data_IF_767421482140
#
_entry.id   IF_767421482140
#
_cell.length_a   1.000
_cell.length_b   1.000
_cell.length_c   1.000
_cell.angle_alpha   90.00
_cell.angle_beta   90.00
_cell.angle_gamma   90.00
#
_symmetry.space_group_name_H-M   'P 1'
#
loop_
_entity.id
_entity.type
_entity.pdbx_description
1 polymer ?
#
# COMPACT_ATOMS: atom_id res chain seq x y z
N UNK A 1 -10.28 18.48 27.31
CA UNK A 1 -10.73 18.00 28.69
C UNK A 1 -9.98 16.29 28.81
N UNK A 2 -8.77 16.06 29.29
CA UNK A 2 -7.91 15.11 29.49
C UNK A 2 -8.54 13.89 29.79
N UNK A 3 -8.46 12.81 28.66
CA UNK A 3 -8.61 11.31 28.99
C UNK A 3 -6.84 10.79 29.69
N UNK A 4 -7.16 10.67 31.09
CA UNK A 4 -6.20 10.55 31.56
C UNK A 4 -6.25 8.57 31.53
N UNK A 5 -5.22 8.02 31.15
CA UNK A 5 -5.35 6.71 30.65
C UNK A 5 -5.36 5.69 32.09
N UNK A 6 -6.25 4.92 32.06
CA UNK A 6 -6.35 3.49 33.27
C UNK A 6 -4.96 3.13 32.88
N UNK A 7 -3.72 3.02 33.65
CA UNK A 7 -2.51 2.07 33.86
C UNK A 7 -3.29 1.33 34.68
N UNK A 8 -3.04 0.00 34.23
CA UNK A 8 -3.35 -1.13 34.81
C UNK A 8 -2.71 -0.84 36.38
N UNK A 9 -3.04 -0.94 37.73
CA UNK A 9 -2.81 -0.92 39.36
C UNK A 9 -2.02 -2.34 39.32
N UNK A 10 -2.52 -3.27 38.38
CA UNK A 10 -1.35 -4.61 38.75
C UNK A 10 0.28 -4.45 38.75
N UNK A 11 0.90 -3.10 38.04
CA UNK A 11 2.46 -2.92 38.10
C UNK A 11 2.73 -2.69 39.39
N UNK A 12 2.01 -1.92 39.79
CA UNK A 12 2.75 -1.37 41.43
C UNK A 12 3.00 -1.92 42.42
N UNK A 13 2.20 -3.88 42.06
CA UNK A 13 2.20 -4.36 43.00
C UNK A 13 2.95 -5.83 43.15
N UNK A 14 3.28 -5.80 41.67
CA UNK A 14 4.54 -7.13 41.34
C UNK A 14 5.84 -6.37 41.36
N UNK A 15 6.15 -5.09 41.39
CA UNK A 15 7.80 -4.84 41.54
C UNK A 15 7.93 -4.66 43.48
N UNK A 16 7.45 -4.41 43.77
CA UNK A 16 7.69 -4.31 45.49
C UNK A 16 8.25 -6.59 45.59
N UNK A 17 7.54 -6.88 45.34
CA UNK A 17 7.48 -8.73 45.54
C UNK A 17 8.89 -9.28 45.08
N UNK A 18 9.12 -8.77 43.47
CA UNK A 18 10.00 -8.94 43.07
C UNK A 18 11.23 -8.75 43.27
N UNK A 19 11.44 -7.59 43.33
CA UNK A 19 12.72 -6.99 44.32
C UNK A 19 12.84 -7.74 46.16
N UNK A 20 11.74 -7.93 46.55
CA UNK A 20 11.83 -8.43 47.87
C UNK A 20 12.41 -9.98 47.74
N UNK A 21 11.60 -10.72 46.76
CA UNK A 21 12.88 -11.94 46.29
C UNK A 21 13.96 -12.32 45.75
N UNK A 22 14.40 -10.96 45.02
CA UNK A 22 16.05 -10.99 44.49
C UNK A 22 16.73 -10.43 46.13
N UNK A 23 16.08 -9.96 46.65
CA UNK A 23 17.21 -9.67 47.97
C UNK A 23 17.25 -10.90 48.94
N UNK A 24 16.18 -11.50 49.03
CA UNK A 24 16.84 -12.84 49.66
C UNK A 24 16.78 -14.27 49.07
N UNK A 25 17.32 -13.92 47.84
CA UNK A 25 18.37 -15.29 47.34
C UNK A 25 19.69 -14.82 47.24
N UNK A 26 20.13 -13.47 47.63
CA UNK A 26 21.48 -12.66 47.75
C UNK A 26 22.12 -12.86 49.26
N UNK A 27 21.38 -13.69 49.93
CA UNK A 27 22.25 -14.12 50.99
C UNK A 27 23.32 -15.54 51.35
N UNK A 28 22.89 -16.32 49.90
CA UNK A 28 23.66 -17.38 50.42
C UNK A 28 24.20 -17.37 49.00
N UNK A 29 26.03 -16.88 49.52
CA UNK A 29 26.52 -17.18 48.13
C UNK A 29 26.89 -17.84 47.05
N UNK A 30 27.51 -17.46 45.78
CA UNK A 30 28.01 -17.88 44.39
C UNK A 30 26.97 -18.41 43.43
N UNK A 31 26.06 -17.42 43.30
CA UNK A 31 25.12 -17.19 42.18
C UNK A 31 25.27 -15.65 41.09
N UNK A 32 26.27 -14.94 41.41
CA UNK A 32 26.41 -13.60 40.98
C UNK A 32 26.75 -13.08 39.83
N UNK A 33 27.51 -14.38 39.02
CA UNK A 33 28.51 -13.72 37.87
C UNK A 33 27.34 -14.65 36.21
N UNK A 34 26.08 -14.41 36.24
CA UNK A 34 25.70 -14.60 35.25
C UNK A 34 24.49 -13.85 34.80
N UNK A 35 23.87 -13.20 36.03
CA UNK A 35 23.17 -12.18 35.38
C UNK A 35 23.82 -10.69 34.59
N UNK A 36 22.66 -10.84 33.54
CA UNK A 36 23.32 -9.64 32.76
C UNK A 36 22.11 -8.27 33.11
N UNK A 37 22.97 -7.27 32.80
CA UNK A 37 22.14 -6.23 33.62
C UNK A 37 20.91 -5.79 33.16
N UNK A 38 20.34 -5.36 34.36
CA UNK A 38 18.66 -5.08 33.86
C UNK A 38 18.12 -4.23 32.48
N UNK A 39 19.84 -3.19 32.56
CA UNK A 39 19.59 -3.05 31.29
C UNK A 39 19.52 -3.89 30.15
N UNK A 40 20.74 -4.42 29.82
CA UNK A 40 21.03 -5.72 29.08
C UNK A 40 19.67 -6.43 28.61
N UNK A 41 19.17 -6.77 29.50
CA UNK A 41 17.87 -7.44 29.54
C UNK A 41 16.80 -7.22 28.90
N UNK A 42 16.51 -5.68 29.34
CA UNK A 42 15.72 -4.66 28.68
C UNK A 42 15.61 -4.85 27.04
N UNK A 43 16.92 -4.28 26.69
CA UNK A 43 17.44 -4.21 25.46
C UNK A 43 17.31 -5.54 24.67
N UNK A 44 17.74 -6.55 25.10
CA UNK A 44 17.25 -7.64 24.49
C UNK A 44 15.56 -8.21 24.66
N UNK A 45 15.06 -8.05 25.76
CA UNK A 45 13.55 -8.03 25.60
C UNK A 45 12.79 -7.48 24.64
N UNK A 46 13.44 -6.46 24.00
CA UNK A 46 12.90 -5.17 22.87
C UNK A 46 13.38 -5.00 21.86
N UNK A 47 14.40 -5.80 21.11
CA UNK A 47 15.14 -6.62 20.53
C UNK A 47 14.06 -7.80 19.60
N UNK A 48 14.09 -8.61 20.87
CA UNK A 48 13.06 -10.06 20.83
C UNK A 48 11.64 -9.59 20.64
N UNK A 49 11.55 -8.50 20.94
CA UNK A 49 10.09 -8.04 20.92
C UNK A 49 10.13 -7.53 19.53
N UNK A 50 11.02 -7.25 18.93
CA UNK A 50 10.71 -6.51 17.11
C UNK A 50 11.40 -7.24 16.68
N UNK A 51 11.90 -8.44 16.93
CA UNK A 51 11.74 -9.81 15.84
C UNK A 51 10.53 -10.70 16.09
N UNK A 52 9.71 -10.76 16.67
CA UNK A 52 8.61 -11.58 16.89
C UNK A 52 7.33 -10.60 16.65
N UNK A 53 7.22 -9.18 16.54
CA UNK A 53 6.47 -8.57 15.86
C UNK A 53 7.07 -9.02 14.45
N UNK A 54 8.30 -8.48 13.86
CA UNK A 54 8.73 -9.32 12.20
C UNK A 54 8.63 -10.50 11.45
N UNK A 55 8.29 -11.44 12.88
CA UNK A 55 8.10 -12.43 12.44
C UNK A 55 6.34 -12.82 12.34
N UNK A 56 5.66 -12.52 13.39
CA UNK A 56 4.31 -11.95 13.63
C UNK A 56 4.12 -11.72 12.22
N UNK A 57 4.01 -10.63 11.81
CA UNK A 57 4.17 -9.55 10.61
C UNK A 57 4.25 -10.49 9.49
N UNK A 58 5.09 -11.27 9.41
CA UNK A 58 5.12 -12.17 8.49
C UNK A 58 4.33 -13.06 7.86
N UNK A 59 2.72 -13.03 8.47
CA UNK A 59 2.21 -14.24 8.49
C UNK A 59 0.41 -13.31 8.07
N UNK A 60 0.87 -11.85 8.24
CA UNK A 60 -0.64 -10.76 8.01
C UNK A 60 -0.91 -11.70 6.61
N UNK A 61 -2.63 -11.91 6.35
CA UNK A 61 -3.35 -11.18 5.02
C UNK A 61 -3.98 -10.38 5.29
N UNK A 62 -4.43 -9.93 4.62
CA UNK A 62 -5.47 -8.72 4.20
C UNK A 62 -6.59 -9.52 2.97
N UNK A 63 -8.28 -9.96 4.04
CA UNK A 63 -9.10 -10.50 2.85
C UNK A 63 -10.23 -8.93 2.93
N UNK A 64 -11.03 -8.66 1.83
CA UNK A 64 -11.84 -8.70 1.82
C UNK A 64 -13.17 -9.67 2.29
N UNK A 65 -14.11 -8.85 3.32
CA UNK A 65 -15.35 -9.87 3.17
C UNK A 65 -16.87 -9.40 2.44
N UNK A 66 -16.63 -9.86 1.91
CA UNK A 66 -17.61 -9.94 0.87
C UNK A 66 -19.42 -9.90 1.18
N UNK A 67 -19.18 -10.43 3.02
CA UNK A 67 -20.64 -10.55 3.62
C UNK A 67 -20.86 -9.26 4.52
N UNK A 68 -19.68 -8.59 4.83
CA UNK A 68 -19.74 -7.55 5.72
C UNK A 68 -19.15 -5.85 4.78
N UNK A 69 -18.38 -6.35 3.71
CA UNK A 69 -18.22 -5.29 3.05
C UNK A 69 -16.78 -4.74 3.10
N UNK A 70 -15.96 -5.44 4.12
CA UNK A 70 -14.80 -4.72 4.97
C UNK A 70 -13.69 -4.92 4.74
N UNK A 71 -12.57 -4.87 4.55
CA UNK A 71 -11.58 -5.22 4.54
C UNK A 71 -10.96 -5.96 6.75
N UNK A 72 -10.36 -7.32 6.58
CA UNK A 72 -10.02 -7.65 7.77
C UNK A 72 -8.68 -8.28 7.43
N UNK A 73 -8.13 -7.98 8.59
CA UNK A 73 -6.38 -8.79 8.64
C UNK A 73 -6.74 -10.23 9.31
N UNK A 74 -6.20 -11.26 8.48
CA UNK A 74 -6.41 -12.52 8.88
C UNK A 74 -4.45 -13.05 10.21
N UNK A 75 -4.66 -12.77 10.77
CA UNK A 75 -3.32 -12.57 12.21
C UNK A 75 -3.04 -11.66 12.77
N UNK A 76 -2.32 -10.95 13.10
CA UNK A 76 -2.06 -9.47 14.24
C UNK A 76 -1.51 -9.13 12.79
N UNK A 77 -2.12 -8.00 12.56
CA UNK A 77 -1.90 -6.97 12.01
C UNK A 77 -0.56 -5.83 12.67
N UNK A 78 0.78 -5.72 12.47
CA UNK A 78 1.52 -4.22 13.07
C UNK A 78 0.76 -3.12 12.73
N UNK A 79 1.17 -1.91 13.47
CA UNK A 79 1.05 -0.71 13.49
C UNK A 79 1.69 -0.38 12.38
N UNK A 80 0.90 0.90 11.63
CA UNK A 80 1.48 1.54 10.58
C UNK A 80 2.74 2.37 11.29
N UNK A 81 3.60 2.51 10.66
CA UNK A 81 4.60 4.18 11.22
C UNK A 81 3.43 4.94 11.39
N UNK A 82 3.40 5.67 11.58
CA UNK A 82 2.63 7.83 11.88
C UNK A 82 3.98 8.65 12.11
N UNK A 83 3.79 9.99 11.48
CA UNK A 83 2.62 9.93 10.40
C UNK A 83 3.46 8.69 9.00
N UNK A 84 1.88 8.40 8.32
CA UNK A 84 1.84 7.70 7.30
C UNK A 84 2.75 8.56 6.04
N UNK A 85 4.10 8.31 5.53
CA UNK A 85 4.84 9.02 4.58
C UNK A 85 5.05 7.82 3.87
N UNK A 86 5.44 8.05 2.35
CA UNK A 86 6.02 7.22 1.36
C UNK A 86 6.69 8.06 0.45
N UNK A 87 8.03 7.24 -0.27
CA UNK A 87 8.59 7.87 -1.54
C UNK A 87 7.24 7.70 -2.55
N UNK A 88 7.17 8.58 -3.61
CA UNK A 88 6.60 8.38 -4.69
C UNK A 88 6.86 6.83 -5.52
N UNK A 89 6.36 6.35 -6.36
CA UNK A 89 7.07 4.99 -7.11
C UNK A 89 7.23 5.55 -8.19
N UNK A 90 7.51 6.67 -9.03
CA UNK A 90 7.97 6.89 -9.95
C UNK A 90 9.22 8.24 -9.57
N UNK A 91 10.16 8.72 -10.73
CA UNK A 91 10.80 9.88 -10.26
C UNK A 91 9.90 10.72 -10.95
N UNK A 92 9.32 11.33 -10.33
CA UNK A 92 9.07 13.09 -10.08
C UNK A 92 9.46 13.88 -10.62
N UNK A 93 10.70 14.14 -10.79
CA UNK A 93 11.30 14.73 -11.99
C UNK A 93 10.77 14.52 -13.26
N UNK A 94 10.26 13.63 -13.79
CA UNK A 94 9.87 13.40 -15.00
C UNK A 94 8.51 13.77 -15.48
N UNK A 95 7.95 13.62 -14.10
CA UNK A 95 6.58 13.68 -14.46
C UNK A 95 5.77 15.29 -15.44
N UNK A 96 5.12 15.13 -15.97
CA UNK A 96 3.94 16.36 -16.48
C UNK A 96 2.90 16.68 -16.16
N UNK A 97 2.09 15.67 -15.42
CA UNK A 97 0.76 16.08 -14.80
C UNK A 97 0.24 14.76 -14.09
N UNK A 98 -0.74 14.88 -13.37
CA UNK A 98 -0.99 14.33 -12.39
C UNK A 98 -2.92 13.76 -12.67
N UNK A 99 -3.44 12.54 -12.83
CA UNK A 99 -4.89 12.09 -12.38
C UNK A 99 -4.98 11.85 -10.99
N UNK A 100 -6.37 13.23 -10.64
CA UNK A 100 -6.79 12.76 -9.46
C UNK A 100 -7.81 11.23 -9.05
N UNK A 101 -7.10 10.95 -7.95
CA UNK A 101 -7.89 9.65 -7.39
C UNK A 101 -9.64 10.38 -6.83
N UNK A 102 -10.85 9.12 -7.06
CA UNK A 102 -12.13 9.95 -6.75
C UNK A 102 -12.74 10.88 -7.60
N UNK A 103 -12.91 9.64 -8.87
CA UNK A 103 -13.09 10.33 -9.56
C UNK A 103 -13.76 9.46 -10.94
N UNK A 104 -15.44 10.08 -11.18
CA UNK A 104 -15.72 9.26 -12.73
C UNK A 104 -15.19 9.88 -13.60
N UNK A 105 -14.43 8.62 -14.18
CA UNK A 105 -13.35 8.79 -15.78
C UNK A 105 -14.07 7.94 -16.47
N UNK A 106 -14.11 8.09 -17.60
CA UNK A 106 -13.99 7.23 -18.56
C UNK A 106 -15.31 6.19 -18.71
N UNK A 107 -16.29 6.51 -17.59
CA UNK A 107 -17.61 5.95 -17.76
C UNK A 107 -17.68 4.99 -15.94
N UNK A 108 -16.50 4.78 -15.65
CA UNK A 108 -16.73 4.18 -14.28
C UNK A 108 -15.83 4.99 -13.37
N UNK A 109 -16.28 4.69 -12.02
CA UNK A 109 -15.25 5.55 -10.81
C UNK A 109 -13.76 5.12 -10.30
N UNK A 110 -13.42 5.66 -10.33
CA UNK A 110 -11.76 5.88 -10.56
C UNK A 110 -11.23 5.71 -8.39
N UNK A 111 -11.29 5.31 -7.71
CA UNK A 111 -10.50 5.56 -6.41
C UNK A 111 -9.00 5.50 -6.71
N UNK A 112 -8.70 5.82 -7.61
CA UNK A 112 -6.80 5.41 -7.94
C UNK A 112 -6.43 7.26 -9.18
N UNK A 113 -5.68 7.41 -8.72
CA UNK A 113 -5.26 8.39 -9.64
C UNK A 113 -4.18 8.20 -10.49
N UNK A 114 -2.95 8.76 -11.07
CA UNK A 114 -2.09 7.91 -11.81
C UNK A 114 -1.02 9.29 -12.05
N UNK A 115 0.43 9.23 -12.53
CA UNK A 115 1.39 10.04 -13.14
C UNK A 115 1.27 9.98 -14.74
N UNK A 116 1.56 11.44 -15.50
CA UNK A 116 1.66 11.44 -16.66
C UNK A 116 2.97 11.91 -17.11
N UNK A 117 3.37 11.35 -18.03
CA UNK A 117 4.54 11.41 -18.86
C UNK A 117 4.50 12.81 -20.10
N UNK A 118 4.05 13.11 -20.23
CA UNK A 118 3.37 13.70 -21.89
C UNK A 118 4.35 14.26 -22.65
N UNK A 119 5.09 14.61 -21.90
CA UNK A 119 6.48 15.18 -22.76
C UNK A 119 7.77 13.95 -23.05
N UNK A 120 7.52 12.85 -22.76
CA UNK A 120 8.29 11.65 -23.03
C UNK A 120 8.24 10.92 -24.56
N UNK A 121 9.52 10.28 -25.02
CA UNK A 121 9.04 9.81 -26.43
C UNK A 121 9.18 7.88 -25.90
N UNK A 122 9.61 7.70 -24.58
CA UNK A 122 9.22 6.59 -24.91
C UNK A 122 8.52 5.86 -23.85
N UNK A 123 8.55 4.86 -23.21
CA UNK A 123 8.09 4.11 -22.14
C UNK A 123 8.64 3.92 -21.06
N UNK A 124 10.16 4.51 -21.10
CA UNK A 124 10.90 3.84 -19.69
C UNK A 124 10.92 4.59 -18.92
N UNK A 125 9.54 4.46 -17.86
CA UNK A 125 9.47 4.61 -16.61
C UNK A 125 9.58 3.54 -15.76
N UNK A 126 10.62 3.87 -14.53
CA UNK A 126 10.62 2.88 -13.56
C UNK A 126 9.58 3.07 -12.95
N UNK A 127 9.11 2.11 -12.21
CA UNK A 127 7.95 1.84 -11.31
C UNK A 127 8.70 1.19 -9.79
N UNK A 128 8.75 1.81 -8.62
CA UNK A 128 9.49 0.78 -7.45
C UNK A 128 8.20 1.01 -6.33
N UNK A 129 8.26 -0.27 -5.38
CA UNK A 129 7.51 -0.26 -4.61
C UNK A 129 7.51 0.30 -3.71
N UNK A 130 6.35 1.23 -2.67
CA UNK A 130 6.75 2.18 -1.86
C UNK A 130 7.20 1.71 -0.38
N UNK A 131 6.74 0.49 -0.11
CA UNK A 131 6.75 0.00 0.96
C UNK A 131 7.30 -1.47 0.95
N UNK A 132 7.37 -2.49 2.02
CA UNK A 132 7.94 -3.88 2.12
C UNK A 132 6.46 -3.88 2.04
N UNK A 133 5.90 -5.50 1.64
CA UNK A 133 4.64 -5.92 1.08
C UNK A 133 4.60 -7.24 0.49
N UNK A 134 3.48 -7.77 0.33
CA UNK A 134 3.14 -9.01 -0.45
C UNK A 134 2.02 -8.87 -1.55
N UNK A 135 2.38 -8.70 -2.62
CA UNK A 135 1.27 -8.88 -3.76
C UNK A 135 -0.33 -9.60 -3.51
N UNK A 136 -0.97 -9.50 -3.29
CA UNK A 136 -2.33 -9.53 -3.30
C UNK A 136 -2.91 -10.14 -4.02
N UNK A 137 -3.39 -9.33 -4.98
CA UNK A 137 -4.02 -9.64 -6.58
C UNK A 137 -3.50 -8.86 -7.48
N UNK A 138 -3.51 -9.79 -8.69
CA UNK A 138 -2.68 -8.77 -10.39
C UNK A 138 -3.43 -9.51 -11.31
N UNK A 139 -3.43 -8.75 -12.17
CA UNK A 139 -4.14 -9.22 -13.56
C UNK A 139 -3.27 -8.85 -14.80
N UNK A 140 -3.02 -9.59 -15.73
CA UNK A 140 -2.92 -9.70 -17.41
C UNK A 140 -3.74 -9.65 -18.22
N UNK A 141 -3.81 -8.34 -19.20
CA UNK A 141 -5.15 -8.12 -19.75
C UNK A 141 -4.31 -7.83 -20.87
N UNK A 142 -4.98 -8.27 -22.39
CA UNK A 142 -5.58 -7.17 -23.06
C UNK A 142 -6.09 -5.82 -23.10
N UNK A 143 -5.43 -5.02 -23.77
CA UNK A 143 -6.02 -3.51 -23.63
C UNK A 143 -6.08 -3.22 -25.05
N UNK A 144 -6.29 -2.06 -25.41
CA UNK A 144 -5.99 -1.43 -26.51
C UNK A 144 -4.60 -2.01 -27.84
N UNK A 145 -5.44 -2.34 -28.97
CA UNK A 145 -4.19 -2.91 -29.84
C UNK A 145 -3.90 -4.30 -30.05
N UNK A 146 -4.83 -4.82 -28.60
CA UNK A 146 -4.36 -5.87 -27.84
C UNK A 146 -2.85 -5.99 -27.51
N UNK A 147 -2.71 -4.77 -26.85
CA UNK A 147 -1.26 -4.92 -26.29
C UNK A 147 -1.70 -4.84 -24.61
N UNK A 148 -0.78 -6.12 -24.09
CA UNK A 148 -0.78 -6.55 -22.87
C UNK A 148 -0.26 -5.77 -21.78
N UNK A 149 -1.16 -5.53 -20.77
CA UNK A 149 -1.26 -4.58 -20.04
C UNK A 149 -0.86 -5.24 -18.41
N UNK A 150 -0.15 -4.82 -17.64
CA UNK A 150 -0.09 -5.45 -16.21
C UNK A 150 -0.64 -4.61 -15.13
N UNK A 151 -1.37 -5.52 -13.88
CA UNK A 151 -1.96 -4.77 -13.49
C UNK A 151 -1.56 -5.64 -11.47
N UNK A 152 -1.21 -4.60 -10.77
CA UNK A 152 -1.62 -5.42 -8.99
C UNK A 152 -2.06 -4.62 -7.93
N UNK A 153 -2.29 -5.02 -7.48
CA UNK A 153 -2.26 -5.05 -5.72
C UNK A 153 -0.93 -4.99 -5.28
N UNK A 154 -0.23 -4.45 -4.12
CA UNK A 154 0.16 -5.08 -2.97
C UNK A 154 0.33 -4.18 -1.76
N UNK A 155 0.31 -5.36 -0.49
CA UNK A 155 -0.33 -4.51 0.83
C UNK A 155 0.82 -4.93 2.00
N UNK A 156 0.80 -4.36 2.41
CA UNK A 156 1.50 -4.36 4.13
C UNK A 156 1.17 -4.58 4.72
N UNK A 157 1.90 -5.56 5.77
CA UNK A 157 1.39 -5.91 7.28
C UNK A 157 0.77 -5.40 8.03
N UNK A 158 0.61 -4.08 7.92
CA UNK A 158 -0.05 -2.98 8.79
C UNK A 158 -1.58 -2.49 8.35
N UNK A 159 -1.89 -2.62 6.67
CA UNK A 159 -2.90 -2.82 6.01
C UNK A 159 -2.70 -1.41 5.16
N UNK A 160 -1.55 -1.08 4.62
CA UNK A 160 -1.58 -0.24 3.78
C UNK A 160 -1.38 -0.86 2.43
N UNK A 161 -2.45 -0.72 1.45
CA UNK A 161 -2.84 -1.15 -0.01
C UNK A 161 -2.18 -0.09 -1.51
N UNK A 162 -1.18 -1.07 -2.17
CA UNK A 162 -1.14 -0.07 -3.70
C UNK A 162 -1.79 -0.57 -4.40
N UNK A 163 -2.30 0.21 -5.70
CA UNK A 163 -2.57 -0.10 -6.95
C UNK A 163 -1.69 0.25 -7.85
N UNK A 164 -1.21 -0.80 -8.70
CA UNK A 164 -0.43 -0.67 -9.97
C UNK A 164 -1.47 -0.72 -10.84
N UNK A 165 -1.49 0.13 -12.27
CA UNK A 165 -1.95 -0.12 -13.45
C UNK A 165 -0.87 0.26 -14.38
N UNK A 166 -0.89 -0.51 -15.74
CA UNK A 166 -0.66 0.28 -16.90
C UNK A 166 1.06 -0.30 -16.88
N UNK A 167 1.06 -1.23 -16.30
CA UNK A 167 2.80 -1.65 -15.80
C UNK A 167 2.98 -2.70 -17.26
N UNK A 168 3.64 -1.87 -18.25
CA UNK A 168 4.23 -2.29 -19.58
C UNK A 168 5.40 -3.56 -19.09
N UNK A 169 6.54 -3.19 -19.30
CA UNK A 169 7.70 -4.05 -18.84
C UNK A 169 8.30 -4.54 -17.48
N UNK A 170 6.92 -5.77 -16.82
CA UNK A 170 7.65 -5.68 -15.89
C UNK A 170 8.99 -6.35 -15.16
N UNK A 171 9.36 -6.25 -14.06
CA UNK A 171 11.13 -6.49 -13.34
C UNK A 171 10.75 -8.36 -13.81
N UNK A 172 12.29 -8.74 -13.96
CA UNK A 172 12.14 -10.43 -13.91
C UNK A 172 11.63 -11.15 -13.03
N UNK A 173 11.44 -10.59 -11.34
CA UNK A 173 10.74 -11.61 -10.53
C UNK A 173 9.62 -11.02 -11.38
N UNK A 174 8.67 -10.24 -11.22
CA UNK A 174 6.99 -10.25 -11.67
C UNK A 174 6.52 -10.52 -13.08
N UNK A 175 7.99 -10.90 -13.83
CA UNK A 175 7.67 -11.41 -14.69
C UNK A 175 7.50 -13.13 -14.63
N UNK A 176 8.12 -13.44 -13.76
CA UNK A 176 8.11 -15.17 -13.19
C UNK A 176 6.28 -15.58 -12.75
N UNK A 177 6.01 -14.34 -11.83
CA UNK A 177 4.40 -14.34 -11.07
C UNK A 177 3.49 -13.97 -12.36
N UNK A 178 3.39 -13.23 -12.97
CA UNK A 178 2.56 -12.76 -14.49
C UNK A 178 2.59 -13.59 -15.23
N UNK A 179 3.89 -14.60 -15.15
CA UNK A 179 3.31 -15.91 -16.30
C UNK A 179 2.26 -16.75 -15.94
N UNK A 180 1.88 -16.98 -14.71
CA UNK A 180 1.15 -17.67 -14.07
C UNK A 180 -0.37 -17.43 -14.26
N UNK A 181 -0.41 -15.83 -14.41
CA UNK A 181 -1.80 -14.99 -14.59
C UNK A 181 -2.83 -15.35 -15.52
N UNK A 182 -3.43 -16.03 -15.62
CA UNK A 182 -4.48 -16.06 -16.98
C UNK A 182 -3.90 -14.52 -17.79
N UNK A 183 -4.23 -14.75 -19.10
CA UNK A 183 -4.37 -13.41 -19.56
C UNK A 183 -5.53 -13.16 -20.37
N UNK A 184 -6.33 -12.09 -19.57
CA UNK A 184 -7.46 -11.48 -19.80
C UNK A 184 -7.41 -10.81 -21.08
N UNK A 185 -8.97 -11.01 -21.76
CA UNK A 185 -9.36 -10.22 -23.16
C UNK A 185 -10.06 -9.11 -23.01
N UNK A 186 -10.10 -8.43 -24.05
CA UNK A 186 -11.24 -7.59 -24.04
C UNK A 186 -11.28 -6.33 -23.08
N UNK A 187 -10.06 -5.83 -22.91
CA UNK A 187 -9.53 -5.14 -21.40
C UNK A 187 -10.21 -5.09 -19.77
N UNK A 188 -10.80 -7.01 -19.54
CA UNK A 188 -10.97 -7.29 -19.02
C UNK A 188 -9.87 -7.18 -17.66
N UNK A 189 -9.65 -5.97 -16.40
CA UNK A 189 -8.69 -6.29 -15.72
C UNK A 189 -8.75 -6.81 -14.42
N UNK A 190 -9.79 -7.08 -14.37
CA UNK A 190 -10.13 -7.94 -13.03
C UNK A 190 -9.16 -9.23 -12.32
N UNK A 191 -9.00 -8.74 -11.77
CA UNK A 191 -7.84 -9.39 -10.75
C UNK A 191 -8.08 -11.23 -10.09
N UNK A 192 -6.47 -11.63 -10.06
CA UNK A 192 -6.74 -12.92 -9.41
C UNK A 192 -5.88 -12.34 -8.50
N UNK A 193 -5.71 -13.64 -7.00
CA UNK A 193 -4.70 -13.53 -6.03
C UNK A 193 -4.12 -14.33 -6.02
N UNK A 194 -2.95 -13.52 -5.95
CA UNK A 194 -1.76 -14.67 -6.00
C UNK A 194 -0.83 -15.19 -4.77
N UNK A 195 -1.33 -16.22 -5.89
CA UNK A 195 -0.60 -17.69 -4.63
C UNK A 195 0.19 -18.39 -5.27
N UNK A 196 1.76 -18.73 -4.22
CA UNK A 196 2.14 -18.25 -3.07
C UNK A 196 1.92 -17.54 -2.92
N UNK A 197 1.87 -16.35 -2.01
CA UNK A 197 2.55 -15.19 -1.62
C UNK A 197 3.62 -14.92 -2.12
N UNK A 198 3.89 -13.55 -2.74
CA UNK A 198 5.36 -12.70 -3.22
C UNK A 198 5.47 -11.85 -2.31
N UNK A 199 6.62 -11.53 -1.43
CA UNK A 199 6.90 -10.38 -0.90
C UNK A 199 7.65 -9.39 -2.08
N UNK A 200 7.52 -8.52 -1.63
CA UNK A 200 8.37 -7.14 -2.63
C UNK A 200 8.53 -6.34 -1.47
N UNK A 201 10.07 -5.97 -1.89
CA UNK A 201 10.39 -4.85 -1.07
C UNK A 201 10.56 -3.37 -1.05
N UNK A 202 10.73 -2.59 -0.04
CA UNK A 202 10.45 -0.90 -0.56
C UNK A 202 11.56 -0.89 -1.36
N UNK A 203 11.63 0.21 -2.56
CA UNK A 203 12.21 0.40 -3.51
C UNK A 203 12.79 -0.53 -4.58
N UNK A 204 12.27 -1.97 -4.59
CA UNK A 204 12.04 -3.02 -5.56
C UNK A 204 11.94 -2.48 -6.72
N UNK A 205 12.31 -2.82 -7.76
CA UNK A 205 11.61 -2.42 -9.09
C UNK A 205 10.95 -3.39 -9.35
N UNK A 206 9.55 -2.58 -10.04
CA UNK A 206 8.57 -3.62 -9.88
C UNK A 206 7.95 -3.63 -11.84
N UNK A 207 8.47 -2.41 -12.45
CA UNK A 207 8.72 -2.33 -13.73
C UNK A 207 9.73 -1.07 -14.51
N UNK A 208 9.99 -1.59 -15.86
CA UNK A 208 10.94 -0.99 -16.20
C UNK A 208 10.48 0.17 -17.37
N UNK A 209 9.05 0.19 -17.69
CA UNK A 209 8.36 0.53 -18.80
C UNK A 209 6.87 0.46 -18.47
N UNK A 210 6.46 1.76 -18.81
CA UNK A 210 4.82 1.94 -18.60
C UNK A 210 3.67 2.61 -19.46
N UNK A 211 2.56 2.51 -19.85
CA UNK A 211 1.62 2.60 -20.56
C UNK A 211 1.31 2.04 -22.31
N UNK A 212 1.44 2.34 -23.15
CA UNK A 212 1.16 1.18 -24.41
C UNK A 212 2.60 2.00 -25.35
N UNK A 213 2.84 0.75 -26.15
CA UNK A 213 3.73 1.00 -27.34
C UNK A 213 2.99 1.47 -28.45
N UNK A 214 1.88 1.20 -28.83
CA UNK A 214 0.64 2.20 -30.01
C UNK A 214 -0.29 1.94 -29.59
N UNK A 215 -0.41 3.18 -30.24
CA UNK A 215 -2.32 3.92 -29.70
C UNK A 215 -2.85 3.89 -31.46
N UNK A 216 -3.83 2.75 -31.50
CA UNK A 216 -4.56 3.66 -32.84
C UNK A 216 -4.92 4.74 -32.61
N UNK A 217 -4.96 5.03 -34.56
CA UNK A 217 -4.92 6.45 -35.17
C UNK A 217 -6.60 6.91 -34.58
N UNK A 218 -6.66 8.15 -33.32
CA UNK A 218 -7.46 8.37 -32.83
C UNK A 218 -7.04 8.98 -31.83
N UNK A 219 -6.22 8.54 -30.64
CA UNK A 219 -5.73 9.63 -29.96
C UNK A 219 -4.45 10.14 -30.64
N UNK A 220 -4.55 11.94 -30.61
CA UNK A 220 -3.16 12.01 -30.72
C UNK A 220 -2.34 11.97 -30.08
N UNK A 221 -1.67 11.20 -29.91
CA UNK A 221 -0.27 11.37 -28.99
C UNK A 221 0.22 9.93 -28.33
N UNK A 222 1.27 9.54 -27.94
CA UNK A 222 2.05 8.70 -26.94
C UNK A 222 1.33 8.67 -25.87
N UNK A 223 0.52 7.84 -25.03
CA UNK A 223 0.14 7.67 -23.79
C UNK A 223 0.95 7.17 -22.82
N UNK A 224 2.14 7.72 -21.82
CA UNK A 224 3.03 7.27 -21.11
C UNK A 224 2.30 7.72 -19.94
N UNK A 225 1.89 6.79 -18.96
CA UNK A 225 1.70 7.05 -18.41
C UNK A 225 1.28 5.70 -17.37
N UNK A 226 1.57 5.91 -15.75
CA UNK A 226 0.56 4.68 -15.12
C UNK A 226 -0.34 5.38 -13.84
N UNK A 227 -0.85 4.12 -13.34
CA UNK A 227 -2.41 4.15 -12.98
C UNK A 227 -1.45 3.94 -11.31
N UNK A 228 -1.92 4.89 -10.49
CA UNK A 228 -1.55 4.62 -9.07
C UNK A 228 -2.76 4.97 -8.15
N UNK A 229 -3.24 3.76 -6.62
CA UNK A 229 -4.08 4.12 -5.76
C UNK A 229 -3.29 3.86 -4.35
N UNK A 230 -3.69 4.48 -3.59
CA UNK A 230 -3.09 4.33 -2.26
C UNK A 230 -4.60 4.53 -1.84
N UNK A 231 -4.46 2.90 -0.70
CA UNK A 231 -5.60 2.80 0.35
C UNK A 231 -5.10 2.24 1.53
N UNK A 232 -5.96 2.44 2.19
CA UNK A 232 -6.04 2.34 3.76
C UNK A 232 -7.17 1.78 4.18
N UNK A 233 -6.50 0.03 4.16
CA UNK A 233 -7.44 -0.93 4.18
C UNK A 233 -7.87 -1.02 5.99
N UNK A 234 -7.66 0.08 7.09
CA UNK A 234 -7.91 0.18 8.00
C UNK A 234 -8.95 0.89 8.57
N UNK A 235 -9.30 2.54 8.16
CA UNK A 235 -9.87 3.02 7.95
C UNK A 235 -10.95 3.34 6.40
N UNK A 236 -11.88 3.90 6.48
CA UNK A 236 -12.75 4.85 5.51
C UNK A 236 -12.08 5.83 4.93
N UNK A 237 -12.48 6.42 3.83
CA UNK A 237 -11.78 7.83 3.38
C UNK A 237 -12.99 8.85 3.77
N UNK A 238 -14.46 8.28 4.68
CA UNK A 238 -15.12 9.40 4.89
C UNK A 238 -15.29 9.85 3.93
N UNK A 239 -16.08 9.89 2.57
CA UNK A 239 -16.94 10.33 1.81
C UNK A 239 -18.41 9.21 1.59
N UNK A 240 -19.50 9.66 1.38
CA UNK A 240 -20.36 9.34 1.76
C UNK A 240 -21.04 8.80 0.52
N UNK A 241 -20.58 7.67 -0.31
CA UNK A 241 -21.30 7.18 -1.48
C UNK A 241 -22.40 6.76 -1.23
N UNK A 242 -23.86 7.25 -1.70
CA UNK A 242 -24.81 6.85 -1.69
C UNK A 242 -25.49 5.28 -1.93
N UNK A 243 -26.82 4.62 -2.54
CA UNK A 243 -27.34 3.48 -2.74
C UNK A 243 -27.21 3.18 -4.17
N UNK A 244 -27.15 4.58 -4.95
CA UNK A 244 -27.28 4.71 -5.86
C UNK A 244 -26.03 4.13 -7.13
N UNK A 245 -25.03 5.49 -5.97
CA UNK A 245 -23.74 5.12 -6.59
C UNK A 245 -23.27 3.61 -6.39
N UNK A 246 -22.99 3.23 -5.31
CA UNK A 246 -22.99 1.81 -5.17
C UNK A 246 -23.34 1.11 -6.48
N UNK A 247 -24.99 0.81 -6.86
CA UNK A 247 -24.97 0.38 -7.20
C UNK A 247 -24.58 0.40 -8.88
N UNK A 248 -24.54 1.55 -9.30
CA UNK A 248 -23.42 1.80 -10.23
C UNK A 248 -21.81 1.09 -10.67
N UNK A 249 -21.37 1.67 -9.38
CA UNK A 249 -19.94 0.74 -8.91
C UNK A 249 -19.79 -0.25 -7.82
N UNK A 250 -20.29 -1.03 -8.70
CA UNK A 250 -20.06 -2.53 -7.34
C UNK A 250 -19.01 -2.91 -6.12
N UNK A 251 -17.83 -2.47 -7.01
CA UNK A 251 -16.46 -2.55 -6.33
C UNK A 251 -16.28 -1.35 -5.33
N UNK A 252 -16.87 -0.47 -5.40
CA UNK A 252 -16.63 0.82 -4.53
C UNK A 252 -16.35 0.18 -3.11
N UNK A 253 -16.99 -0.32 -1.96
CA UNK A 253 -17.06 -1.27 -0.99
C UNK A 253 -15.63 -1.97 -1.20
N UNK A 254 -15.28 -2.28 -2.35
CA UNK A 254 -13.78 -3.40 -1.94
C UNK A 254 -12.28 -2.51 -2.04
N UNK A 255 -12.99 -1.11 -2.61
CA UNK A 255 -11.46 0.06 -2.51
C UNK A 255 -12.00 1.23 -2.62
N UNK A 256 -12.78 1.73 -3.26
CA UNK A 256 -13.13 2.90 -3.64
C UNK A 256 -13.47 3.66 -1.65
N UNK A 257 -14.18 3.09 -0.88
CA UNK A 257 -14.12 3.49 0.50
C UNK A 257 -12.94 3.41 1.18
N UNK A 258 -11.87 2.92 0.92
CA UNK A 258 -10.24 3.30 1.62
C UNK A 258 -9.67 3.78 0.48
N UNK A 259 -9.97 4.42 -0.47
CA UNK A 259 -8.93 5.08 -1.38
C UNK A 259 -8.36 6.32 -0.56
N UNK A 260 -7.17 6.63 -0.58
CA UNK A 260 -7.11 8.16 0.34
C UNK A 260 -6.13 8.87 -1.13
N UNK A 261 -6.55 10.37 -0.49
CA UNK A 261 -5.75 11.45 -1.39
C UNK A 261 -4.52 10.95 -1.23
N UNK A 262 -3.41 10.34 -2.05
CA UNK A 262 -2.49 10.01 -1.76
C UNK A 262 -1.39 10.90 -2.08
N UNK A 263 -1.48 12.30 -2.48
CA UNK A 263 -0.77 13.41 -2.45
C UNK A 263 -0.25 13.87 -0.71
N UNK A 264 -1.11 13.12 -0.13
CA UNK A 264 -1.15 13.24 1.77
C UNK A 264 -0.23 12.76 2.25
N UNK A 265 0.11 11.20 1.91
CA UNK A 265 1.12 10.48 2.09
C UNK A 265 2.07 10.06 1.17
N UNK A 266 2.58 11.27 0.55
CA UNK A 266 3.83 11.15 -0.42
C UNK A 266 5.03 11.90 0.58
N UNK A 267 6.03 12.16 0.14
CA UNK A 267 7.00 13.30 0.99
C UNK A 267 6.86 14.94 0.22
N UNK A 268 7.28 15.79 1.70
CA UNK A 268 6.77 16.79 1.34
C UNK A 268 7.28 17.39 -0.02
N UNK A 269 8.27 17.18 -0.76
CA UNK A 269 8.80 17.65 -1.70
C UNK A 269 8.43 17.47 -2.24
N UNK A 270 7.94 16.02 -2.77
CA UNK A 270 7.26 15.46 -4.08
C UNK A 270 5.44 15.77 -3.88
N UNK A 271 5.11 15.78 -2.67
CA UNK A 271 3.77 15.94 -2.59
C UNK A 271 3.27 17.49 -2.91
N UNK A 272 4.73 18.65 -2.66
CA UNK A 272 3.91 20.25 -3.11
C UNK A 272 4.62 20.16 -5.03
N UNK A 273 5.29 18.84 -5.62
CA UNK A 273 5.25 19.22 -6.82
C UNK A 273 3.65 18.50 -7.68
N UNK A 274 3.20 17.62 -6.69
CA UNK A 274 2.22 17.00 -7.48
C UNK A 274 1.01 18.10 -7.28
N UNK A 275 0.41 18.92 -6.18
CA UNK A 275 -0.15 19.88 -6.31
C UNK A 275 0.18 20.73 -7.19
N UNK A 276 1.03 21.06 -7.49
CA UNK A 276 1.27 22.12 -8.72
C UNK A 276 1.07 21.55 -9.90
N UNK A 277 1.52 20.52 -10.51
CA UNK A 277 1.44 19.84 -11.20
C UNK A 277 0.15 20.07 -12.36
N UNK A 278 0.05 20.37 -13.46
CA UNK A 278 -1.54 20.35 -14.25
C UNK A 278 -2.46 19.05 -14.01
N UNK A 279 -3.53 19.15 -13.58
CA UNK A 279 -4.50 17.52 -13.62
C UNK A 279 -4.83 17.39 -15.04
N UNK A 280 -4.33 16.06 -15.03
CA UNK A 280 -4.92 15.07 -16.27
C UNK A 280 -6.64 14.99 -16.63
N UNK A 281 -6.74 14.65 -17.67
CA UNK A 281 -8.10 14.30 -18.03
C UNK A 281 -9.08 15.62 -17.93
N UNK A 282 -10.43 15.32 -17.99
CA UNK A 282 -11.36 16.29 -18.42
C UNK A 282 -11.82 16.87 -17.04
N UNK A 283 -11.78 15.94 -16.18
CA UNK A 283 -12.31 15.61 -14.88
C UNK A 283 -11.32 17.02 -14.10
N UNK A 284 -10.15 16.98 -14.01
CA UNK A 284 -9.30 17.84 -13.88
C UNK A 284 -9.14 17.90 -12.14
N UNK A 285 -9.28 18.87 -11.15
CA UNK A 285 -8.69 18.47 -10.13
C UNK A 285 -10.18 18.07 -8.95
N UNK A 286 -10.82 17.57 -9.61
CA UNK A 286 -12.62 17.46 -9.44
C UNK A 286 -12.32 16.14 -8.20
N UNK A 287 -12.60 15.43 -6.95
CA UNK A 287 -12.33 14.76 -6.35
C UNK A 287 -13.36 14.92 -5.00
N UNK A 288 -13.74 13.55 -5.11
CA UNK A 288 -14.57 13.28 -3.75
C UNK A 288 -13.87 13.47 -2.53
N UNK A 289 -12.46 12.74 -2.12
CA UNK A 289 -12.17 13.06 -0.99
C UNK A 289 -10.49 13.44 -1.28
N UNK A 290 -10.09 14.01 -2.61
CA UNK A 290 -9.03 14.94 -2.50
C UNK A 290 -9.08 16.24 -2.20
N UNK A 291 -8.82 17.07 -1.45
CA UNK A 291 -8.69 18.53 -1.04
C UNK A 291 -7.64 19.29 -1.38
#
# INVERSE_FOLDING_TARGET
>A
MNNKGFTPLIFLLFVPVILIVLFLVSTNGSLLTQMASPIETYERAKSDLADIQKKVGVNVNWQFDQKTKNWQAIGVASNCPEPLVFPSPVDMSLVSGILYPGQERGGDYKPHGGFRFDNRDDNNIEVRAIFDGYILKASRYEDIGGEVQNFLFYVSNCGIMVMHDHLLTLSPKLQEVFAKIPLNKNGDSRTTEVTPKVYVKKDEVLATAIGYKSFPSGYAGRNVFVDFGLYDLRKTNGFDYDTAFRSKHPNIDEYGVYAVCWFDYIDAKDASLVKSLPAGGHEGKVSDYCK
#
